data_IF_530450706028
#
_entry.id   IF_530450706028
#
_cell.length_a   1.000
_cell.length_b   1.000
_cell.length_c   1.000
_cell.angle_alpha   90.00
_cell.angle_beta   90.00
_cell.angle_gamma   90.00
#
_symmetry.space_group_name_H-M   'P 1'
#
loop_
_entity.id
_entity.type
_entity.pdbx_description
1 polymer ?
#
# COMPACT_ATOMS: atom_id res chain seq x y z
N UNK A 1 -20.66 17.66 2.57
CA UNK A 1 -19.79 16.68 2.07
C UNK A 1 -18.64 17.04 3.26
N UNK A 2 -18.31 16.17 4.02
CA UNK A 2 -17.17 16.36 4.43
C UNK A 2 -15.82 17.16 3.55
N UNK A 3 -15.02 18.16 4.04
CA UNK A 3 -14.21 18.91 2.86
C UNK A 3 -12.68 17.66 2.96
N UNK A 4 -12.28 17.47 1.83
CA UNK A 4 -11.27 16.70 1.86
C UNK A 4 -11.06 15.23 2.28
N UNK A 5 -13.01 14.29 2.19
CA UNK A 5 -12.46 13.64 2.46
C UNK A 5 -11.93 11.95 2.29
N UNK A 6 -11.68 11.89 0.88
CA UNK A 6 -10.65 10.94 0.65
C UNK A 6 -9.07 11.16 1.07
N UNK A 7 -8.81 12.50 1.37
CA UNK A 7 -7.28 12.79 1.99
C UNK A 7 -7.36 12.16 3.31
N UNK A 8 -8.10 12.54 4.11
CA UNK A 8 -8.55 12.07 5.45
C UNK A 8 -8.84 10.22 5.90
N UNK A 9 -9.34 9.42 5.00
CA UNK A 9 -9.53 8.40 4.59
C UNK A 9 -8.10 7.54 4.14
N UNK A 10 -6.83 8.35 3.98
CA UNK A 10 -5.47 7.55 3.98
C UNK A 10 -5.06 6.84 4.74
N UNK A 11 -4.11 5.70 4.62
CA UNK A 11 -3.39 5.08 5.78
C UNK A 11 -2.89 5.88 6.45
N UNK A 12 -2.01 5.76 7.82
CA UNK A 12 -1.47 6.53 8.03
C UNK A 12 0.10 6.99 7.55
N UNK A 13 0.21 6.14 7.04
CA UNK A 13 1.77 5.54 6.19
C UNK A 13 2.36 6.50 5.25
N UNK A 14 1.13 6.95 4.43
CA UNK A 14 0.94 8.26 3.89
C UNK A 14 1.69 9.43 4.14
N UNK A 15 0.79 10.06 5.28
CA UNK A 15 0.92 10.91 6.45
C UNK A 15 2.64 11.12 6.81
N UNK A 16 2.77 9.70 6.95
CA UNK A 16 4.13 9.73 7.91
C UNK A 16 5.20 10.09 7.09
N UNK A 17 5.29 9.30 5.74
CA UNK A 17 6.01 9.94 4.32
C UNK A 17 6.52 11.34 4.94
N UNK A 18 5.59 12.33 4.59
CA UNK A 18 5.93 13.50 5.01
C UNK A 18 5.73 14.53 5.85
N UNK A 19 5.45 13.69 7.25
CA UNK A 19 5.72 14.47 8.14
C UNK A 19 7.03 13.46 9.10
N UNK A 20 7.46 12.52 8.79
CA UNK A 20 8.25 12.14 9.64
C UNK A 20 9.65 12.86 9.83
N UNK A 21 10.25 13.28 8.86
CA UNK A 21 11.32 14.09 8.97
C UNK A 21 11.18 15.99 9.53
N UNK A 22 10.97 16.27 10.60
CA UNK A 22 10.61 17.71 10.60
C UNK A 22 12.32 18.35 10.72
N UNK A 23 12.33 19.60 10.06
CA UNK A 23 13.85 20.10 9.96
C UNK A 23 13.57 21.09 10.65
N UNK A 24 13.60 21.86 11.88
CA UNK A 24 13.67 22.97 12.93
C UNK A 24 14.79 22.86 13.56
N UNK A 25 16.20 23.54 12.96
CA UNK A 25 17.22 24.19 13.01
C UNK A 25 17.23 25.00 14.40
N UNK A 26 16.21 25.65 14.46
CA UNK A 26 15.74 26.62 16.20
C UNK A 26 16.27 25.94 17.22
N UNK A 27 16.18 24.61 17.28
CA UNK A 27 15.76 23.36 18.26
C UNK A 27 17.06 23.62 18.41
N UNK A 28 18.46 23.74 17.92
CA UNK A 28 19.58 23.13 18.55
C UNK A 28 20.15 24.31 19.66
N UNK A 29 18.99 25.02 19.85
CA UNK A 29 19.56 25.98 20.94
C UNK A 29 19.03 25.13 22.15
N UNK A 30 18.18 24.01 22.30
CA UNK A 30 17.97 22.66 23.69
C UNK A 30 18.51 21.93 23.53
N UNK A 31 18.68 21.38 24.77
CA UNK A 31 19.53 20.16 25.14
C UNK A 31 19.39 19.06 24.37
N UNK A 32 20.28 18.40 23.23
CA UNK A 32 20.16 17.63 22.44
C UNK A 32 19.82 16.10 22.85
N UNK A 33 19.79 15.81 23.71
CA UNK A 33 18.92 14.65 24.17
C UNK A 33 17.30 14.66 24.19
N UNK A 34 17.15 16.01 24.65
CA UNK A 34 15.25 15.92 24.70
C UNK A 34 15.01 15.97 22.71
N UNK A 35 15.55 16.75 22.02
CA UNK A 35 15.39 17.07 20.66
C UNK A 35 15.88 15.89 20.26
N UNK A 36 16.48 14.78 20.65
CA UNK A 36 16.75 13.55 19.85
C UNK A 36 15.68 12.60 20.14
N UNK A 37 15.29 12.39 21.26
CA UNK A 37 13.83 11.68 21.66
C UNK A 37 12.43 11.87 20.77
N UNK A 38 12.66 13.38 20.41
CA UNK A 38 11.38 13.89 20.17
C UNK A 38 11.30 13.52 18.32
N UNK A 39 12.62 13.94 18.20
CA UNK A 39 12.70 14.19 16.61
C UNK A 39 13.44 13.10 15.96
N UNK A 40 14.30 12.46 16.67
CA UNK A 40 15.02 10.74 16.10
C UNK A 40 14.05 9.66 16.52
N UNK A 41 14.07 9.22 17.94
CA UNK A 41 13.48 8.54 18.21
C UNK A 41 11.91 8.42 18.57
N UNK A 42 11.26 9.76 17.83
CA UNK A 42 10.07 9.84 18.06
C UNK A 42 8.94 9.25 18.95
N UNK A 43 9.66 9.86 20.22
CA UNK A 43 9.04 9.41 21.76
C UNK A 43 7.70 10.56 21.09
N UNK A 44 6.57 9.98 22.23
CA UNK A 44 5.26 10.55 22.71
C UNK A 44 5.01 10.72 23.79
N UNK A 45 5.61 10.25 24.41
CA UNK A 45 5.48 10.64 25.94
C UNK A 45 5.54 11.73 26.74
N UNK A 46 4.20 12.60 25.71
CA UNK A 46 4.41 13.46 26.30
C UNK A 46 4.04 14.31 27.62
N UNK A 47 3.74 13.43 28.79
CA UNK A 47 3.34 13.76 30.09
C UNK A 47 5.06 13.78 30.59
N UNK A 48 5.57 13.10 30.24
CA UNK A 48 7.42 13.03 30.51
C UNK A 48 8.17 14.46 30.00
N UNK A 49 8.38 14.46 28.49
CA UNK A 49 8.46 15.35 27.96
C UNK A 49 8.23 16.74 27.64
N UNK A 50 6.74 17.55 27.81
CA UNK A 50 6.66 18.69 28.39
C UNK A 50 7.30 19.18 29.60
N UNK A 51 7.39 18.87 30.01
CA UNK A 51 7.96 20.02 32.02
C UNK A 51 9.62 19.87 31.17
N UNK A 52 10.29 19.27 30.52
CA UNK A 52 11.87 18.79 30.35
C UNK A 52 11.67 19.95 29.15
N UNK A 53 10.78 20.15 28.32
CA UNK A 53 11.03 20.89 27.24
C UNK A 53 10.75 22.25 27.18
N UNK A 54 9.78 22.57 28.46
CA UNK A 54 9.19 23.99 29.35
C UNK A 54 10.82 24.26 29.85
N UNK A 55 11.20 23.76 30.85
CA UNK A 55 12.73 24.00 31.65
C UNK A 55 13.60 24.11 30.96
N UNK A 56 13.43 23.71 29.75
CA UNK A 56 14.77 23.79 29.47
C UNK A 56 14.96 25.28 29.12
N UNK A 57 16.90 25.49 29.42
CA UNK A 57 17.35 26.72 29.23
C UNK A 57 17.82 27.07 27.64
N UNK A 58 17.34 27.93 27.02
CA UNK A 58 18.12 28.19 25.91
C UNK A 58 18.90 29.50 25.88
N UNK A 59 19.62 29.84 24.77
CA UNK A 59 19.56 31.54 24.40
C UNK A 59 19.10 31.88 23.35
N UNK A 60 17.85 31.68 23.14
CA UNK A 60 16.68 32.23 22.11
C UNK A 60 15.85 33.80 22.75
N UNK A 61 15.41 34.43 22.08
CA UNK A 61 14.43 35.29 22.48
C UNK A 61 13.18 34.81 23.44
N UNK A 62 12.67 35.26 23.85
CA UNK A 62 11.61 35.06 24.67
C UNK A 62 10.42 34.15 23.91
N UNK A 63 9.96 35.23 23.12
CA UNK A 63 8.90 35.17 22.11
C UNK A 63 9.35 33.54 21.16
N UNK A 64 10.54 33.05 20.36
CA UNK A 64 11.55 32.47 19.59
C UNK A 64 11.40 31.53 20.98
N UNK A 65 12.23 31.51 21.52
CA UNK A 65 12.14 30.41 22.59
C UNK A 65 10.83 29.30 23.07
N UNK A 66 9.79 30.08 23.27
CA UNK A 66 8.17 29.78 23.55
C UNK A 66 7.30 29.29 22.28
N UNK A 67 7.54 29.85 21.28
CA UNK A 67 7.60 29.30 19.80
C UNK A 67 8.52 28.12 19.51
N UNK A 68 9.98 27.99 19.67
CA UNK A 68 10.00 26.54 19.48
C UNK A 68 9.55 25.52 20.93
N UNK A 69 9.55 26.29 21.97
CA UNK A 69 9.20 25.00 22.88
C UNK A 69 7.71 24.32 22.41
N UNK A 70 6.82 25.20 22.10
CA UNK A 70 5.63 24.46 22.22
C UNK A 70 5.20 23.82 20.48
N UNK A 71 6.03 24.23 19.54
CA UNK A 71 6.31 23.67 18.34
C UNK A 71 7.00 21.92 18.72
N UNK A 72 7.69 21.80 19.50
CA UNK A 72 8.31 21.18 20.28
C UNK A 72 7.44 20.36 20.90
N UNK A 73 6.69 20.49 21.99
CA UNK A 73 5.40 19.73 22.40
C UNK A 73 5.03 19.32 21.78
N UNK A 74 4.39 20.13 20.95
CA UNK A 74 3.56 19.62 19.24
C UNK A 74 3.90 18.60 18.47
N UNK A 75 5.00 18.50 18.24
CA UNK A 75 5.43 17.66 17.52
C UNK A 75 5.89 16.20 18.34
N UNK A 76 6.04 16.17 19.36
CA UNK A 76 6.13 15.07 20.73
C UNK A 76 4.91 14.27 20.65
N UNK A 77 4.09 15.03 21.21
CA UNK A 77 2.19 14.43 20.88
C UNK A 77 1.50 14.00 19.90
N UNK A 78 2.40 14.61 18.80
CA UNK A 78 1.95 13.95 17.17
C UNK A 78 2.58 12.99 16.83
N UNK A 79 3.95 12.55 17.51
CA UNK A 79 4.28 11.22 17.50
C UNK A 79 3.73 9.74 17.76
N UNK A 80 2.30 10.23 18.46
CA UNK A 80 1.78 9.51 18.93
C UNK A 80 0.64 8.72 17.78
N UNK A 81 0.79 9.99 16.63
CA UNK A 81 -0.15 9.42 15.71
C UNK A 81 1.14 8.30 14.40
N UNK A 82 1.60 8.39 14.44
CA UNK A 82 2.82 7.36 13.63
C UNK A 82 2.08 5.94 13.03
N UNK A 83 2.51 5.44 12.10
CA UNK A 83 1.54 4.02 11.34
C UNK A 83 2.54 3.12 12.71
N UNK A 84 3.75 3.01 12.54
CA UNK A 84 4.35 2.48 13.34
C UNK A 84 3.85 1.82 15.10
N UNK A 85 3.67 3.17 15.54
CA UNK A 85 3.03 3.21 17.11
C UNK A 85 1.51 2.32 17.57
N UNK A 86 1.02 2.10 15.78
CA UNK A 86 -0.24 1.31 15.81
C UNK A 86 -0.27 0.25 14.69
N UNK A 87 0.75 -0.60 14.93
CA UNK A 87 1.10 -1.91 14.07
C UNK A 87 0.52 -1.66 12.68
N UNK A 88 0.85 -0.68 12.16
CA UNK A 88 0.43 -0.38 10.59
C UNK A 88 -1.44 -0.28 10.76
N UNK A 89 -2.57 -0.26 11.95
CA UNK A 89 -3.79 -0.69 11.82
C UNK A 89 -4.34 0.52 11.80
N UNK A 90 -5.59 1.24 11.12
CA UNK A 90 -6.13 2.33 10.91
C UNK A 90 -6.82 2.58 12.41
N UNK A 91 -6.21 3.34 13.24
CA UNK A 91 -6.83 4.23 14.29
C UNK A 91 -6.97 5.02 14.37
N UNK A 92 -8.14 5.62 14.22
CA UNK A 92 -8.56 7.57 14.55
C UNK A 92 -7.43 8.18 15.62
N UNK A 93 -7.25 9.37 15.44
CA UNK A 93 -6.40 9.76 16.60
C UNK A 93 -7.24 10.50 17.54
N UNK A 94 -6.62 10.78 18.50
CA UNK A 94 -7.59 10.98 19.88
C UNK A 94 -8.17 12.69 19.20
N UNK A 95 -9.44 13.28 19.35
CA UNK A 95 -9.64 14.27 19.36
C UNK A 95 -9.06 15.35 20.43
N UNK A 96 -9.30 14.90 21.55
CA UNK A 96 -8.94 15.74 22.79
C UNK A 96 -7.27 16.11 22.80
N UNK A 97 -6.67 15.27 22.11
CA UNK A 97 -4.99 15.20 21.41
C UNK A 97 -4.67 16.18 19.99
N UNK A 98 -5.62 15.87 19.40
CA UNK A 98 -5.61 16.96 18.21
C UNK A 98 -6.14 18.34 19.03
N UNK A 99 -6.95 18.69 19.63
CA UNK A 99 -6.92 19.62 20.22
C UNK A 99 -5.87 20.57 21.01
N UNK A 100 -5.49 19.79 21.80
CA UNK A 100 -4.32 19.98 22.20
C UNK A 100 -2.86 20.39 21.41
N UNK A 101 -2.95 19.59 20.65
CA UNK A 101 -1.16 19.59 19.73
C UNK A 101 -1.90 20.82 18.74
N UNK A 102 -2.97 21.20 17.93
CA UNK A 102 -3.78 22.34 17.78
C UNK A 102 -3.20 23.87 18.16
N UNK A 103 -3.89 23.56 19.89
CA UNK A 103 -3.40 24.93 20.40
C UNK A 103 -1.96 24.92 20.58
N UNK A 104 -0.84 23.97 20.88
CA UNK A 104 0.34 24.06 21.08
C UNK A 104 1.03 24.84 19.71
N UNK A 105 0.16 24.82 18.62
CA UNK A 105 1.03 25.03 17.01
C UNK A 105 0.84 26.30 17.19
N UNK A 106 -1.29 26.62 17.16
CA UNK A 106 -1.45 27.92 16.87
C UNK A 106 -0.48 28.78 17.80
N UNK A 107 -0.48 28.62 18.89
CA UNK A 107 0.61 29.48 19.98
C UNK A 107 1.95 29.80 19.55
N UNK A 108 2.89 28.36 19.11
CA UNK A 108 4.23 28.76 18.57
C UNK A 108 4.04 29.71 17.48
N UNK A 109 2.93 29.91 16.41
CA UNK A 109 2.92 30.36 15.21
C UNK A 109 1.99 31.84 15.62
N UNK A 110 1.69 32.39 16.72
CA UNK A 110 1.52 33.37 16.82
C UNK A 110 3.25 34.44 17.90
N UNK A 111 3.57 33.27 18.00
CA UNK A 111 5.07 34.01 18.70
C UNK A 111 6.49 34.29 17.15
N UNK A 112 6.48 33.03 16.42
CA UNK A 112 7.39 33.03 15.92
C UNK A 112 6.85 32.05 14.32
N UNK A 113 6.71 32.90 13.18
CA UNK A 113 6.03 32.01 12.15
C UNK A 113 7.35 32.04 10.91
N UNK A 114 8.34 32.04 11.54
CA UNK A 114 9.53 31.73 10.09
C UNK A 114 8.98 30.40 9.75
N UNK A 115 9.61 30.23 8.40
CA UNK A 115 9.51 28.95 7.29
C UNK A 115 9.56 27.96 8.19
N UNK A 116 10.59 27.75 8.68
CA UNK A 116 11.12 26.18 9.68
C UNK A 116 9.39 25.86 10.28
N UNK A 117 8.99 26.94 11.46
CA UNK A 117 7.92 26.93 12.25
C UNK A 117 6.80 26.75 11.74
N UNK A 118 6.06 26.87 10.33
CA UNK A 118 5.20 27.11 9.83
C UNK A 118 5.41 25.67 8.94
N UNK A 119 6.37 25.24 8.53
CA UNK A 119 6.24 23.64 7.73
C UNK A 119 6.55 22.38 9.04
N UNK A 120 7.10 22.98 10.11
CA UNK A 120 6.78 21.61 11.48
C UNK A 120 5.18 21.69 11.08
N UNK A 121 4.30 22.76 11.70
CA UNK A 121 2.97 23.06 11.88
C UNK A 121 2.53 22.77 10.58
N UNK A 122 2.48 22.79 9.42
CA UNK A 122 1.82 22.29 8.45
C UNK A 122 2.16 20.06 8.23
N UNK A 123 3.23 20.04 8.86
CA UNK A 123 3.61 18.68 8.97
C UNK A 123 2.97 18.07 10.21
N UNK A 124 2.97 18.56 10.93
CA UNK A 124 2.20 17.82 12.44
C UNK A 124 0.42 18.16 12.13
N UNK A 125 0.04 19.29 11.51
CA UNK A 125 -1.52 18.75 11.54
C UNK A 125 -1.84 17.78 10.18
N UNK A 126 -0.77 17.71 9.43
CA UNK A 126 -1.30 16.63 8.57
C UNK A 126 -0.36 15.30 8.92
N UNK A 127 0.05 15.03 9.80
CA UNK A 127 0.37 14.17 10.88
C UNK A 127 -0.95 13.64 10.91
N UNK A 128 -1.36 14.22 12.12
CA UNK A 128 -2.89 13.99 12.83
C UNK A 128 -4.04 13.92 12.51
N UNK A 129 -3.64 14.23 10.97
CA UNK A 129 -5.12 14.27 9.84
C UNK A 129 -6.06 15.93 9.94
N UNK A 130 -5.23 16.73 10.39
CA UNK A 130 -6.15 18.08 10.32
C UNK A 130 -6.04 18.80 9.01
N UNK A 131 -6.58 18.09 8.27
CA UNK A 131 -6.17 18.32 6.92
C UNK A 131 -6.40 19.86 6.51
N UNK A 132 -7.53 20.09 7.28
CA UNK A 132 -8.42 21.38 6.82
C UNK A 132 -6.92 22.55 7.80
N UNK A 133 -6.66 22.56 8.77
CA UNK A 133 -5.50 23.11 9.31
C UNK A 133 -4.67 23.09 8.59
N UNK A 134 -3.66 22.26 8.13
CA UNK A 134 -2.47 22.17 7.03
C UNK A 134 -2.92 23.10 5.90
N UNK A 135 -3.96 22.86 5.35
CA UNK A 135 -4.04 24.03 4.61
C UNK A 135 -4.44 24.93 4.47
N UNK A 136 -5.14 25.23 5.34
CA UNK A 136 -5.60 26.82 5.77
C UNK A 136 -3.99 27.37 6.20
N UNK A 137 -2.63 27.21 6.81
CA UNK A 137 -1.63 27.58 6.81
C UNK A 137 -0.28 28.01 5.77
N UNK A 138 -0.91 26.96 4.84
CA UNK A 138 -0.30 26.67 3.40
C UNK A 138 -1.36 28.15 2.98
N UNK A 139 -1.91 28.32 2.37
CA UNK A 139 -2.84 29.58 1.78
C UNK A 139 -2.76 30.67 2.30
N UNK A 140 -2.70 30.82 3.91
CA UNK A 140 -2.14 31.97 4.52
C UNK A 140 -0.88 32.70 4.17
N UNK A 141 0.13 31.29 4.39
CA UNK A 141 1.35 31.94 4.31
C UNK A 141 2.02 31.41 3.13
N UNK A 142 1.08 31.48 1.79
CA UNK A 142 1.80 30.92 0.55
C UNK A 142 3.14 31.26 0.50
N UNK A 143 3.22 32.06 -0.12
CA UNK A 143 4.06 32.83 -0.20
C UNK A 143 5.80 32.76 0.40
N UNK A 144 5.32 32.73 1.86
CA UNK A 144 6.41 32.39 2.52
C UNK A 144 6.99 30.26 2.25
N UNK A 145 5.36 29.63 2.33
CA UNK A 145 5.80 28.56 2.45
C UNK A 145 5.93 27.17 0.87
N UNK A 146 5.63 27.98 -0.05
CA UNK A 146 5.46 27.62 -1.29
C UNK A 146 6.85 27.14 -2.21
N UNK A 147 8.09 27.51 -1.76
CA UNK A 147 9.40 27.50 -1.67
C UNK A 147 9.65 25.86 -1.20
N UNK A 148 8.98 25.14 0.23
CA UNK A 148 9.29 24.32 0.59
C UNK A 148 9.00 22.98 -0.18
N UNK A 149 9.71 22.08 -0.53
CA UNK A 149 9.67 20.69 -1.13
C UNK A 149 8.20 19.85 -0.42
N UNK A 150 8.64 20.06 0.81
CA UNK A 150 7.53 19.04 1.50
C UNK A 150 6.39 19.65 1.92
N UNK A 151 6.32 20.79 1.60
CA UNK A 151 4.80 21.36 1.21
C UNK A 151 4.08 21.53 0.29
N UNK A 152 4.86 21.26 -0.68
CA UNK A 152 4.39 20.68 -2.15
C UNK A 152 3.92 19.35 -2.71
N UNK A 153 5.07 18.61 -1.73
CA UNK A 153 4.72 17.11 -1.57
C UNK A 153 3.53 16.52 -0.93
N UNK A 154 3.06 17.66 0.35
CA UNK A 154 2.17 17.39 0.68
C UNK A 154 0.62 17.62 0.02
N UNK A 155 1.02 19.16 -0.73
CA UNK A 155 -0.14 19.78 -1.28
C UNK A 155 -0.29 18.72 -2.37
N UNK A 156 0.64 18.19 -3.26
CA UNK A 156 0.80 16.90 -4.25
C UNK A 156 -0.52 15.55 -3.92
N UNK A 157 -0.16 15.21 -2.40
CA UNK A 157 -0.82 14.35 -2.10
C UNK A 157 -2.47 14.40 -2.44
N UNK A 158 -2.58 15.83 -1.43
CA UNK A 158 -3.92 16.17 -1.08
C UNK A 158 -4.45 16.19 -2.72
N UNK A 159 -3.99 17.24 -3.84
CA UNK A 159 -4.67 17.42 -5.01
C UNK A 159 -4.48 15.62 -5.45
N UNK A 160 -3.73 14.73 -5.56
CA UNK A 160 -4.34 13.03 -6.25
C UNK A 160 -5.18 12.81 -4.93
N UNK A 161 -5.85 13.03 -3.98
CA UNK A 161 -6.64 12.09 -3.41
C UNK A 161 -7.89 12.97 -3.80
N UNK A 162 -8.12 13.95 -3.86
CA UNK A 162 -9.01 15.15 -4.52
C UNK A 162 -9.75 15.35 -5.64
N UNK A 163 -8.86 14.59 -6.34
CA UNK A 163 -8.59 15.09 -7.82
C UNK A 163 -8.63 16.53 -8.66
N UNK A 164 -7.82 17.42 -7.56
CA UNK A 164 -7.87 18.78 -8.21
C UNK A 164 -6.50 18.62 -9.08
N UNK A 165 -7.38 18.41 -10.25
CA UNK A 165 -6.10 18.27 -11.11
C UNK A 165 -5.62 19.77 -11.87
N UNK A 166 -6.07 20.94 -11.82
CA UNK A 166 -5.41 22.08 -11.50
C UNK A 166 -4.29 22.45 -11.02
N UNK A 167 -4.98 22.03 -9.76
CA UNK A 167 -3.46 22.34 -8.06
C UNK A 167 -2.37 21.54 -9.12
N UNK A 168 -2.87 20.19 -8.77
CA UNK A 168 -2.07 18.70 -9.18
C UNK A 168 -1.08 19.69 -10.50
N UNK A 169 -1.65 19.65 -11.33
CA UNK A 169 -0.56 20.07 -12.61
C UNK A 169 0.18 20.95 -12.38
N UNK A 170 0.34 22.55 -11.80
CA UNK A 170 1.07 23.12 -11.02
C UNK A 170 2.34 22.90 -10.55
N UNK A 171 1.90 22.12 -9.36
CA UNK A 171 2.97 20.99 -8.74
C UNK A 171 3.60 20.53 -9.21
N UNK A 172 3.05 19.67 -10.14
CA UNK A 172 4.26 18.28 -10.20
C UNK A 172 5.06 19.64 -11.40
N UNK A 173 4.44 20.59 -12.62
CA UNK A 173 5.43 21.31 -13.01
C UNK A 173 7.16 21.88 -12.05
N UNK A 174 6.25 22.38 -10.99
CA UNK A 174 7.02 23.31 -9.91
C UNK A 174 7.86 21.67 -9.51
N UNK A 175 7.47 20.89 -9.32
CA UNK A 175 8.61 19.49 -8.61
C UNK A 175 9.53 18.80 -9.83
N UNK A 176 9.21 19.25 -10.90
CA UNK A 176 9.32 18.12 -12.34
C UNK A 176 10.84 19.88 -12.32
N UNK A 177 10.44 21.31 -12.29
CA UNK A 177 11.53 22.24 -13.20
C UNK A 177 12.61 22.13 -12.03
N UNK A 178 12.80 21.63 -10.23
CA UNK A 178 13.97 21.02 -9.94
C UNK A 178 14.27 19.44 -9.14
N UNK A 179 15.05 18.86 -9.59
CA UNK A 179 15.13 17.94 -9.68
C UNK A 179 15.67 17.66 -7.62
N UNK A 180 15.84 18.62 -7.38
CA UNK A 180 16.59 18.32 -5.77
C UNK A 180 15.00 18.85 -4.70
N UNK A 181 14.07 19.04 -5.90
CA UNK A 181 12.48 19.31 -4.09
C UNK A 181 11.94 17.49 -4.21
N UNK A 182 12.27 16.62 -5.81
CA UNK A 182 11.95 15.41 -5.95
C UNK A 182 12.68 14.55 -5.07
N UNK A 183 14.31 15.03 -4.77
CA UNK A 183 15.00 14.21 -4.40
C UNK A 183 15.70 12.36 -4.63
N UNK A 184 15.82 11.59 -3.82
CA UNK A 184 15.45 10.35 -4.10
C UNK A 184 13.97 9.69 -3.56
N UNK A 185 13.22 10.16 -3.35
CA UNK A 185 12.02 10.18 -3.01
C UNK A 185 11.05 9.00 -4.08
N UNK A 186 10.75 8.00 -3.67
CA UNK A 186 10.26 6.45 -4.79
C UNK A 186 9.13 6.96 -4.42
N UNK A 187 8.31 7.62 -3.33
CA UNK A 187 7.06 8.20 -3.47
C UNK A 187 6.39 9.40 -4.22
N UNK A 188 7.29 10.26 -3.61
CA UNK A 188 7.37 11.47 -4.45
C UNK A 188 7.23 11.53 -6.34
N UNK A 189 8.19 10.30 -6.73
CA UNK A 189 8.33 10.15 -8.14
C UNK A 189 6.55 9.36 -8.72
N UNK A 190 6.15 8.21 -7.84
CA UNK A 190 5.30 7.21 -8.18
C UNK A 190 4.09 8.25 -7.97
N UNK A 191 3.73 9.71 -7.32
CA UNK A 191 2.30 10.92 -7.13
C UNK A 191 2.72 11.53 -8.54
N UNK A 192 3.93 12.06 -8.79
CA UNK A 192 4.20 12.74 -10.26
C UNK A 192 3.96 11.41 -11.54
N UNK A 193 4.24 10.47 -11.45
CA UNK A 193 3.73 9.64 -13.06
C UNK A 193 2.55 9.85 -12.54
N UNK A 194 2.59 8.94 -11.65
CA UNK A 194 0.66 8.67 -11.16
C UNK A 194 -0.10 10.23 -11.46
N UNK A 195 -0.12 11.14 -10.98
CA UNK A 195 -0.61 12.56 -11.51
C UNK A 195 -0.68 13.09 -12.78
N UNK A 196 0.36 12.75 -13.90
CA UNK A 196 0.76 12.50 -14.84
C UNK A 196 0.00 12.19 -15.67
N UNK A 197 -0.31 10.51 -15.47
CA UNK A 197 -1.33 9.76 -16.09
C UNK A 197 -2.99 10.17 -15.95
N UNK A 198 -3.10 10.54 -14.73
CA UNK A 198 -4.34 10.98 -14.25
C UNK A 198 -4.61 12.35 -15.34
N UNK A 199 -3.61 13.33 -15.49
CA UNK A 199 -3.84 14.59 -16.42
C UNK A 199 -4.04 14.31 -17.85
N UNK A 200 -3.65 13.12 -18.09
CA UNK A 200 -4.21 12.48 -19.44
C UNK A 200 -2.55 12.39 -20.43
N UNK A 201 -1.39 12.19 -19.44
CA UNK A 201 0.01 12.39 -19.96
C UNK A 201 0.09 10.46 -20.17
N UNK A 202 1.70 10.60 -20.66
CA UNK A 202 2.09 9.19 -20.23
C UNK A 202 3.66 9.15 -20.08
N UNK A 203 4.00 9.01 -18.36
CA UNK A 203 5.36 8.93 -18.49
C UNK A 203 6.28 7.98 -18.75
N UNK A 204 7.17 7.87 -19.17
CA UNK A 204 8.32 6.65 -19.58
C UNK A 204 9.33 6.40 -19.05
N UNK A 205 9.69 6.95 -17.64
CA UNK A 205 11.00 7.24 -17.51
C UNK A 205 11.23 6.04 -15.97
N UNK A 206 9.95 6.63 -15.11
CA UNK A 206 10.27 5.91 -13.63
C UNK A 206 9.18 4.63 -13.46
N UNK A 207 7.99 4.68 -14.13
CA UNK A 207 7.81 3.42 -14.76
C UNK A 207 6.76 4.02 -16.15
N UNK A 208 6.97 3.47 -16.49
CA UNK A 208 6.67 3.34 -17.83
C UNK A 208 5.14 2.95 -18.94
N UNK A 209 4.37 3.79 -18.80
CA UNK A 209 2.99 3.97 -19.34
C UNK A 209 2.57 4.04 -20.65
N UNK A 210 3.85 3.99 -21.37
CA UNK A 210 3.50 3.62 -22.69
C UNK A 210 2.93 2.25 -22.97
N UNK A 211 3.20 0.99 -22.46
CA UNK A 211 2.76 0.14 -22.26
C UNK A 211 0.94 -0.23 -22.50
N UNK A 212 0.54 0.78 -21.42
CA UNK A 212 -1.08 0.89 -22.00
C UNK A 212 -1.13 0.94 -23.45
N UNK A 213 -0.40 1.17 -24.57
CA UNK A 213 -0.85 1.28 -25.91
C UNK A 213 0.17 0.20 -26.66
N UNK A 214 0.58 -0.75 -25.99
CA UNK A 214 0.62 -2.02 -26.95
C UNK A 214 -0.03 -2.74 -26.97
N UNK A 215 -1.10 -2.94 -27.72
CA UNK A 215 -2.00 -3.94 -27.87
C UNK A 215 -1.27 -5.50 -28.74
N UNK A 216 -0.38 -5.37 -29.16
CA UNK A 216 0.25 -6.39 -29.80
C UNK A 216 1.24 -6.93 -29.18
N UNK A 217 1.91 -6.08 -27.55
CA UNK A 217 3.03 -7.11 -26.83
C UNK A 217 2.17 -8.12 -25.94
N UNK A 218 3.06 -9.09 -26.29
CA UNK A 218 2.36 -10.20 -25.61
C UNK A 218 3.51 -10.91 -24.52
N UNK A 219 3.36 -10.76 -23.41
CA UNK A 219 4.27 -11.47 -22.84
C UNK A 219 4.91 -13.03 -23.00
N UNK A 220 6.00 -13.76 -22.80
CA UNK A 220 6.38 -14.58 -23.32
C UNK A 220 5.66 -15.61 -22.10
N UNK A 221 5.47 -16.49 -22.19
CA UNK A 221 4.48 -17.69 -21.19
C UNK A 221 5.86 -19.57 -21.38
N UNK A 222 6.66 -19.12 -22.21
CA UNK A 222 7.13 -20.60 -22.75
C UNK A 222 8.10 -21.18 -21.69
N UNK A 223 8.18 -20.19 -20.68
CA UNK A 223 9.26 -20.95 -19.55
C UNK A 223 8.80 -21.49 -18.41
N UNK A 224 7.49 -21.49 -18.45
CA UNK A 224 6.84 -21.78 -17.24
C UNK A 224 6.92 -23.18 -17.58
N UNK A 225 7.15 -23.53 -16.28
CA UNK A 225 7.52 -24.99 -16.03
C UNK A 225 6.34 -25.53 -15.26
N UNK A 226 5.39 -26.51 -15.77
CA UNK A 226 4.26 -27.27 -14.93
C UNK A 226 5.07 -28.80 -14.03
N UNK A 227 4.81 -28.29 -12.29
CA UNK A 227 5.69 -29.10 -11.81
C UNK A 227 4.09 -30.44 -11.18
N UNK A 228 2.90 -29.91 -10.79
CA UNK A 228 1.53 -30.38 -10.83
C UNK A 228 0.63 -29.91 -11.79
N UNK A 229 -0.01 -30.46 -12.52
CA UNK A 229 -0.57 -30.50 -13.45
C UNK A 229 -2.15 -29.72 -13.15
N UNK A 230 -2.81 -28.63 -13.25
CA UNK A 230 -4.24 -28.69 -13.28
C UNK A 230 -5.42 -29.58 -13.48
N UNK A 231 -6.13 -29.86 -12.50
CA UNK A 231 -7.46 -30.56 -12.91
C UNK A 231 -8.27 -30.40 -12.92
N UNK A 232 -9.39 -30.40 -14.02
CA UNK A 232 -10.49 -29.51 -14.20
C UNK A 232 -11.74 -30.21 -13.50
N UNK A 233 -12.61 -29.59 -12.02
CA UNK A 233 -13.43 -29.89 -11.34
C UNK A 233 -14.79 -28.86 -11.06
N UNK A 234 -14.42 -27.91 -12.20
CA UNK A 234 -15.24 -26.42 -11.93
C UNK A 234 -15.22 -25.40 -10.65
N UNK A 235 -14.50 -26.12 -9.39
CA UNK A 235 -14.30 -25.17 -8.46
C UNK A 235 -13.35 -24.17 -8.90
N UNK A 236 -13.34 -23.13 -7.95
CA UNK A 236 -12.43 -21.92 -8.14
C UNK A 236 -10.93 -21.99 -7.42
N UNK A 237 -10.14 -21.76 -8.62
CA UNK A 237 -8.78 -22.03 -7.90
C UNK A 237 -8.46 -20.96 -7.53
N UNK A 238 -7.61 -20.69 -5.98
CA UNK A 238 -6.86 -19.88 -5.86
C UNK A 238 -5.40 -19.95 -5.69
N UNK A 239 -5.31 -19.15 -6.87
CA UNK A 239 -3.82 -19.15 -7.58
C UNK A 239 -2.51 -17.76 -6.05
N UNK A 240 -1.73 -18.56 -5.43
CA UNK A 240 -1.11 -17.97 -4.84
C UNK A 240 0.58 -18.15 -5.44
N UNK A 241 1.10 -17.14 -5.38
CA UNK A 241 2.73 -16.99 -5.71
C UNK A 241 3.56 -16.64 -4.80
N UNK A 242 4.59 -17.18 -5.13
CA UNK A 242 5.60 -17.21 -3.97
C UNK A 242 7.06 -17.83 -3.70
N UNK A 243 8.13 -17.27 -3.72
CA UNK A 243 9.42 -18.04 -3.35
C UNK A 243 9.45 -18.85 -2.10
N UNK A 244 10.92 -19.36 -2.06
CA UNK A 244 10.67 -20.93 -1.14
C UNK A 244 10.77 -20.37 -0.41
N UNK A 245 11.06 -18.70 0.21
CA UNK A 245 11.07 -18.49 1.71
C UNK A 245 9.41 -17.92 2.27
N UNK A 246 8.75 -17.08 1.55
CA UNK A 246 7.12 -17.25 1.36
C UNK A 246 6.50 -18.54 1.37
N UNK A 247 6.78 -19.75 0.80
CA UNK A 247 6.23 -21.12 0.39
C UNK A 247 6.39 -21.66 2.07
N UNK A 248 7.47 -21.51 2.61
CA UNK A 248 7.63 -22.21 3.72
C UNK A 248 6.97 -21.28 5.08
N UNK A 249 7.29 -20.07 4.80
CA UNK A 249 6.67 -19.46 5.76
C UNK A 249 5.38 -18.90 5.86
N UNK A 250 4.93 -19.35 4.99
CA UNK A 250 3.48 -18.56 4.43
C UNK A 250 2.66 -19.29 3.68
N UNK A 251 2.54 -19.63 2.40
CA UNK A 251 1.96 -20.05 1.24
C UNK A 251 1.46 -21.45 2.32
N UNK A 252 2.21 -22.58 2.88
CA UNK A 252 1.77 -23.94 3.41
C UNK A 252 1.02 -23.25 4.26
N UNK A 253 0.92 -22.49 5.42
CA UNK A 253 -0.32 -22.24 6.43
C UNK A 253 -1.52 -21.62 5.53
N UNK A 254 -1.73 -20.94 4.59
CA UNK A 254 -2.53 -20.27 3.32
C UNK A 254 -3.08 -21.18 2.94
N UNK A 255 -2.49 -22.63 2.51
CA UNK A 255 -3.24 -23.74 1.93
C UNK A 255 -3.72 -24.76 3.20
N UNK A 256 -3.39 -24.82 4.32
CA UNK A 256 -4.15 -25.45 5.16
C UNK A 256 -5.18 -24.49 5.81
N UNK A 257 -5.31 -23.36 5.87
CA UNK A 257 -6.56 -22.37 6.22
C UNK A 257 -7.78 -22.21 4.98
N UNK A 258 -7.17 -22.62 3.66
CA UNK A 258 -8.19 -22.91 2.45
C UNK A 258 -9.04 -23.91 2.81
N UNK A 259 -8.05 -25.19 2.77
CA UNK A 259 -8.78 -26.37 3.05
C UNK A 259 -9.67 -26.63 4.49
N UNK A 260 -9.18 -25.60 5.56
CA UNK A 260 -10.01 -25.96 6.88
C UNK A 260 -11.10 -25.81 6.74
N UNK A 261 -11.29 -24.59 5.72
CA UNK A 261 -12.74 -23.71 5.35
C UNK A 261 -13.71 -24.02 4.27
N UNK A 262 -12.82 -24.32 3.58
CA UNK A 262 -13.16 -24.44 1.90
C UNK A 262 -12.46 -26.05 1.21
N UNK A 263 -11.78 -27.33 1.93
CA UNK A 263 -11.36 -28.32 1.25
C UNK A 263 -12.65 -28.64 -0.12
N UNK A 264 -13.94 -28.56 -0.03
CA UNK A 264 -14.62 -28.98 -1.06
C UNK A 264 -14.82 -28.58 -2.01
N UNK A 265 -14.69 -27.31 -1.88
CA UNK A 265 -15.18 -25.98 -2.49
C UNK A 265 -14.00 -25.31 -3.45
N UNK A 266 -12.99 -25.03 -3.21
CA UNK A 266 -11.82 -24.55 -3.71
C UNK A 266 -10.93 -25.21 -4.24
N UNK A 267 -9.83 -25.14 -5.28
CA UNK A 267 -8.64 -25.94 -5.46
C UNK A 267 -7.27 -24.49 -5.44
N UNK A 268 -6.27 -25.02 -5.19
CA UNK A 268 -5.30 -24.34 -4.72
C UNK A 268 -4.38 -24.72 -6.25
N UNK A 269 -3.44 -23.32 -6.91
CA UNK A 269 -3.02 -23.40 -7.39
C UNK A 269 -1.67 -22.59 -7.09
N UNK A 270 -0.32 -23.33 -6.89
CA UNK A 270 1.03 -22.79 -6.56
C UNK A 270 1.61 -22.34 -7.16
N UNK A 271 1.88 -21.18 -7.52
CA UNK A 271 3.28 -20.14 -8.94
C UNK A 271 4.73 -20.24 -7.78
N UNK A 272 5.35 -20.48 -8.46
CA UNK A 272 6.42 -20.99 -7.37
C UNK A 272 7.90 -20.33 -8.64
N UNK A 273 8.41 -18.83 -7.66
CA UNK A 273 9.42 -18.43 -8.16
C UNK A 273 10.65 -18.98 -7.68
N UNK A 274 11.72 -19.14 -8.96
CA UNK A 274 13.29 -20.14 -8.23
C UNK A 274 13.17 -21.30 -7.00
N UNK A 275 11.96 -22.20 -7.51
CA UNK A 275 12.10 -23.33 -6.51
C UNK A 275 13.23 -24.83 -6.82
N UNK A 276 13.70 -24.60 -5.66
CA UNK A 276 14.64 -26.00 -5.54
C UNK A 276 14.12 -27.40 -5.34
N UNK A 277 14.86 -27.98 -5.46
CA UNK A 277 15.00 -29.81 -5.79
C UNK A 277 13.71 -29.69 -4.20
N UNK A 278 14.19 -29.49 -3.07
CA UNK A 278 13.07 -29.51 -1.50
C UNK A 278 12.05 -29.13 -1.63
N UNK A 279 11.76 -28.09 -2.42
CA UNK A 279 10.24 -27.31 -2.91
C UNK A 279 9.74 -27.75 -3.78
N UNK A 280 10.46 -28.77 -4.55
CA UNK A 280 9.61 -29.41 -5.52
C UNK A 280 9.34 -30.71 -5.28
N UNK A 281 9.81 -31.43 -4.63
CA UNK A 281 9.48 -32.29 -3.23
C UNK A 281 8.98 -32.72 -2.49
N UNK A 282 8.84 -31.27 -2.17
CA UNK A 282 7.47 -31.09 -1.19
C UNK A 282 6.16 -30.56 -1.54
N UNK A 283 6.37 -29.89 -2.55
CA UNK A 283 4.77 -29.89 -3.35
C UNK A 283 3.96 -30.99 -4.09
N UNK A 284 5.21 -32.05 -4.53
CA UNK A 284 4.98 -33.17 -5.07
C UNK A 284 3.69 -34.18 -3.69
N UNK A 285 4.58 -33.73 -3.03
CA UNK A 285 3.96 -34.36 -1.36
C UNK A 285 2.79 -33.94 -0.97
N UNK A 286 2.34 -33.09 -1.61
CA UNK A 286 1.18 -32.43 -0.95
C UNK A 286 0.03 -33.12 -1.26
N UNK A 287 -0.18 -33.28 -2.54
CA UNK A 287 -1.57 -34.15 -2.62
C UNK A 287 -2.08 -35.08 -2.26
N UNK A 288 -1.17 -35.93 -1.63
CA UNK A 288 -2.05 -36.96 -0.47
C UNK A 288 -2.88 -36.36 0.92
N UNK A 289 -2.15 -35.15 1.20
CA UNK A 289 -2.65 -34.76 2.44
C UNK A 289 -3.82 -34.26 2.55
N UNK A 290 -4.66 -34.02 1.20
CA UNK A 290 -5.58 -32.66 1.16
C UNK A 290 -6.93 -33.19 0.41
N UNK A 291 -6.92 -34.50 1.02
CA UNK A 291 -8.37 -35.21 -0.16
C UNK A 291 -9.61 -34.38 -0.57
N UNK A 292 -9.76 -34.14 -1.76
CA UNK A 292 -10.82 -33.34 -2.09
C UNK A 292 -10.51 -31.63 -2.50
N UNK A 293 -9.53 -31.21 -2.36
CA UNK A 293 -8.87 -30.00 -2.68
C UNK A 293 -7.72 -30.59 -4.04
N UNK A 294 -7.81 -29.82 -5.09
CA UNK A 294 -7.08 -30.39 -6.08
C UNK A 294 -5.77 -29.24 -5.97
N UNK A 295 -4.50 -29.80 -5.85
CA UNK A 295 -3.47 -28.65 -5.69
C UNK A 295 -2.51 -28.93 -6.88
N UNK A 296 -2.21 -28.13 -7.59
CA UNK A 296 -1.70 -27.20 -9.02
C UNK A 296 -0.48 -26.90 -8.65
N UNK A 297 0.39 -26.70 -9.64
CA UNK A 297 1.96 -26.29 -9.37
C UNK A 297 2.38 -25.58 -10.67
N UNK A 298 3.91 -24.70 -10.91
CA UNK A 298 4.07 -24.23 -11.50
C UNK A 298 5.06 -23.68 -11.15
N UNK A 299 5.99 -23.49 -11.88
CA UNK A 299 7.57 -23.09 -11.86
C UNK A 299 8.20 -21.61 -12.85
N UNK A 300 8.44 -21.21 -11.96
CA UNK A 300 9.08 -19.85 -13.46
C UNK A 300 10.06 -19.67 -12.94
N UNK A 301 11.63 -19.12 -13.45
CA UNK A 301 12.97 -19.33 -13.30
C UNK A 301 13.01 -17.26 -13.13
N UNK A 302 13.65 -17.03 -12.58
CA UNK A 302 13.72 -15.42 -12.20
C UNK A 302 15.49 -15.10 -11.97
N UNK A 303 15.92 -14.69 -13.18
CA UNK A 303 17.42 -14.32 -13.05
C UNK A 303 17.50 -13.60 -11.87
N UNK A 304 18.08 -13.59 -10.44
CA UNK A 304 18.78 -12.39 -10.24
C UNK A 304 18.71 -10.77 -10.02
N UNK A 305 17.81 -10.05 -9.78
CA UNK A 305 17.74 -8.88 -10.16
C UNK A 305 17.55 -7.47 -9.11
N UNK A 306 17.63 -6.56 -9.45
CA UNK A 306 17.75 -5.68 -8.18
C UNK A 306 15.95 -5.35 -8.37
N UNK A 307 15.62 -5.30 -7.01
CA UNK A 307 13.77 -5.13 -6.53
C UNK A 307 13.44 -6.58 -6.90
N UNK A 308 14.08 -7.62 -6.37
CA UNK A 308 13.30 -8.71 -6.98
C UNK A 308 11.92 -9.20 -6.27
N UNK A 309 11.80 -8.35 -5.02
CA UNK A 309 10.66 -8.59 -4.47
C UNK A 309 9.50 -8.31 -5.32
N UNK A 310 9.49 -7.01 -5.94
CA UNK A 310 8.65 -6.42 -6.78
C UNK A 310 8.12 -7.49 -7.92
N UNK A 311 9.32 -8.21 -8.55
CA UNK A 311 9.28 -9.34 -9.54
C UNK A 311 8.24 -10.16 -9.22
N UNK A 312 8.68 -10.61 -7.95
CA UNK A 312 7.81 -11.59 -7.35
C UNK A 312 6.33 -11.41 -7.11
N UNK A 313 6.37 -9.94 -6.90
CA UNK A 313 4.70 -9.70 -6.32
C UNK A 313 4.13 -9.46 -7.51
N UNK A 314 4.74 -8.75 -8.37
CA UNK A 314 4.30 -8.32 -9.71
C UNK A 314 3.65 -9.60 -10.81
N UNK A 315 4.40 -10.41 -10.88
CA UNK A 315 4.69 -11.51 -11.98
C UNK A 315 3.59 -12.29 -12.29
N UNK A 316 3.07 -12.34 -10.47
CA UNK A 316 1.86 -13.24 -10.16
C UNK A 316 0.45 -12.65 -11.44
N UNK A 317 0.23 -11.83 -11.89
CA UNK A 317 -0.84 -10.94 -12.71
C UNK A 317 -0.41 -11.29 -14.09
N UNK A 318 1.22 -11.80 -14.10
CA UNK A 318 1.55 -11.96 -15.83
C UNK A 318 1.07 -13.54 -15.79
N UNK A 319 1.32 -14.37 -14.56
CA UNK A 319 0.65 -15.31 -14.95
C UNK A 319 -0.62 -15.73 -14.70
N UNK A 320 -1.31 -14.70 -14.01
CA UNK A 320 -2.85 -14.93 -13.58
C UNK A 320 -3.50 -14.47 -15.25
N UNK A 321 -2.50 -13.67 -16.08
CA UNK A 321 -3.20 -13.38 -17.57
C UNK A 321 -2.75 -14.65 -18.34
N UNK A 322 -1.87 -15.44 -17.92
CA UNK A 322 -1.58 -16.82 -18.73
C UNK A 322 -2.95 -17.83 -18.08
N UNK A 323 -3.01 -18.14 -16.66
CA UNK A 323 -3.63 -18.84 -16.06
C UNK A 323 -4.75 -18.79 -16.96
N UNK A 324 -5.75 -17.84 -17.30
CA UNK A 324 -7.19 -17.36 -18.18
C UNK A 324 -6.88 -18.89 -19.61
N UNK A 325 -5.73 -19.09 -19.72
CA UNK A 325 -5.80 -19.58 -21.39
C UNK A 325 -5.60 -21.06 -21.48
N UNK A 326 -5.18 -21.42 -19.92
CA UNK A 326 -5.23 -22.67 -19.15
C UNK A 326 -6.36 -23.21 -18.73
N UNK A 327 -6.87 -21.86 -17.46
CA UNK A 327 -7.80 -23.00 -16.48
C UNK A 327 -9.24 -22.32 -17.33
N UNK A 328 -10.26 -23.15 -17.55
CA UNK A 328 -11.71 -23.14 -17.30
C UNK A 328 -12.39 -22.39 -16.25
N UNK A 329 -12.07 -22.89 -15.21
CA UNK A 329 -12.48 -22.62 -14.00
C UNK A 329 -12.09 -20.97 -13.47
N UNK A 330 -13.50 -20.49 -12.81
CA UNK A 330 -12.82 -19.09 -11.89
C UNK A 330 -11.28 -18.97 -10.76
N UNK A 331 -10.59 -17.82 -10.98
CA UNK A 331 -9.33 -17.81 -10.17
C UNK A 331 -9.56 -17.03 -9.66
N UNK A 332 -9.24 -17.28 -8.14
CA UNK A 332 -8.93 -16.29 -7.18
C UNK A 332 -7.21 -15.96 -6.89
N UNK A 333 -6.99 -14.91 -7.01
CA UNK A 333 -5.53 -14.60 -6.36
C UNK A 333 -5.59 -14.27 -4.81
N UNK A 334 -4.90 -14.81 -4.28
CA UNK A 334 -4.57 -14.08 -2.69
C UNK A 334 -3.01 -13.75 -2.59
N UNK A 335 -2.75 -12.87 -1.66
CA UNK A 335 -1.21 -12.92 -1.45
C UNK A 335 -0.85 -14.04 -0.46
N UNK A 336 0.37 -14.53 -0.10
CA UNK A 336 1.24 -15.89 0.41
C UNK A 336 0.71 -15.96 1.83
N UNK A 337 1.04 -14.38 2.06
CA UNK A 337 0.44 -14.46 3.84
C UNK A 337 -0.56 -14.30 4.12
N UNK A 338 -1.42 -14.41 3.35
CA UNK A 338 -3.36 -14.17 3.37
C UNK A 338 -3.44 -15.74 4.56
N UNK A 339 -4.54 -15.68 5.25
CA UNK A 339 -5.60 -16.58 5.53
C UNK A 339 -6.73 -16.80 5.78
N UNK A 340 -7.17 -17.50 4.92
CA UNK A 340 -8.70 -18.16 4.82
C UNK A 340 -9.12 -18.50 5.97
N UNK A 341 -10.84 -17.62 6.38
CA UNK A 341 -11.77 -17.70 7.37
C UNK A 341 -12.81 -17.86 7.34
N UNK A 342 -13.41 -17.82 6.33
CA UNK A 342 -15.09 -18.21 5.77
C UNK A 342 -15.03 -18.97 4.77
N UNK A 343 -16.19 -19.07 4.65
CA UNK A 343 -16.48 -20.61 3.57
C UNK A 343 -16.63 -19.46 2.41
N UNK A 344 -16.42 -19.67 0.89
CA UNK A 344 -16.44 -19.36 0.21
C UNK A 344 -17.72 -19.06 -0.33
N UNK A 345 -18.63 -19.94 -0.05
CA UNK A 345 -20.26 -20.33 -0.20
C UNK A 345 -21.17 -19.00 0.46
N UNK A 346 -20.05 -18.33 1.44
CA UNK A 346 -20.92 -17.54 2.48
C UNK A 346 -20.31 -16.07 1.54
N UNK A 347 -19.68 -16.22 0.36
CA UNK A 347 -19.27 -15.11 -0.07
C UNK A 347 -19.45 -15.21 -1.94
N UNK A 348 -19.24 -15.83 -2.19
CA UNK A 348 -19.35 -15.77 -3.10
C UNK A 348 -20.70 -15.55 -4.32
N UNK A 349 -22.12 -15.61 -3.81
CA UNK A 349 -23.46 -15.58 -4.14
C UNK A 349 -23.99 -14.45 -3.78
N UNK A 350 -22.87 -13.50 -3.24
CA UNK A 350 -23.40 -11.97 -3.04
C UNK A 350 -22.62 -11.31 -3.92
N UNK A 351 -21.21 -11.53 -4.58
CA UNK A 351 -20.64 -10.94 -5.58
C UNK A 351 -21.80 -11.09 -6.74
N UNK A 352 -22.26 -10.13 -7.46
CA UNK A 352 -22.54 -10.07 -9.07
C UNK A 352 -21.71 -10.76 -9.67
N UNK A 353 -22.69 -11.45 -10.71
CA UNK A 353 -22.02 -12.26 -11.81
C UNK A 353 -21.28 -11.40 -13.22
N UNK A 354 -20.08 -10.84 -12.74
CA UNK A 354 -19.04 -10.48 -13.30
C UNK A 354 -17.75 -11.14 -13.28
N UNK A 355 -17.35 -10.49 -14.69
CA UNK A 355 -15.91 -11.46 -15.40
C UNK A 355 -14.66 -11.48 -14.06
N UNK A 356 -15.02 -9.92 -13.26
CA UNK A 356 -13.98 -9.74 -12.71
C UNK A 356 -14.56 -8.87 -11.55
N UNK A 357 -13.89 -9.10 -10.53
CA UNK A 357 -14.19 -8.71 -8.71
C UNK A 357 -12.87 -8.39 -8.58
N UNK A 358 -13.17 -6.97 -8.10
CA UNK A 358 -11.68 -6.31 -7.57
C UNK A 358 -11.53 -5.56 -6.36
N UNK A 359 -10.96 -6.05 -5.24
CA UNK A 359 -10.95 -5.41 -4.12
C UNK A 359 -10.91 -3.49 -4.47
N UNK A 360 -11.66 -2.83 -3.84
CA UNK A 360 -11.19 -1.68 -3.88
C UNK A 360 -11.25 -0.71 -3.06
N UNK A 361 -10.52 0.38 -2.48
CA UNK A 361 -10.18 1.42 -1.02
C UNK A 361 -10.46 2.20 -1.91
N UNK A 362 -11.60 3.44 -1.44
CA UNK A 362 -11.66 4.81 -2.08
C UNK A 362 -10.86 5.66 -1.05
N UNK A 363 -10.79 5.07 0.10
CA UNK A 363 -9.42 6.11 0.66
C UNK A 363 -7.47 5.85 0.40
N UNK A 364 -7.71 4.67 -0.31
CA UNK A 364 -6.35 4.33 -0.81
C UNK A 364 -5.89 5.43 -2.19
N UNK A 365 -4.54 6.11 -2.12
CA UNK A 365 -4.38 6.76 -3.49
C UNK A 365 -4.48 5.93 -4.81
N UNK A 366 -3.94 7.00 -6.27
CA UNK A 366 -4.29 6.70 -7.53
C UNK A 366 -3.76 5.76 -7.59
N UNK A 367 -2.69 4.62 -7.11
CA UNK A 367 -1.72 4.22 -7.29
C UNK A 367 -2.13 2.65 -6.31
N UNK A 368 -2.88 2.57 -5.21
CA UNK A 368 -3.23 1.68 -4.74
C UNK A 368 -5.00 1.24 -4.77
N UNK A 369 -5.73 2.30 -5.39
CA UNK A 369 -7.55 2.06 -5.19
C UNK A 369 -7.49 0.92 -5.78
N UNK A 370 -6.85 -0.38 -6.03
CA UNK A 370 -7.03 -1.82 -6.42
C UNK A 370 -5.82 -3.10 -5.85
N UNK A 371 -6.06 -2.85 -4.38
CA UNK A 371 -5.46 -3.55 -3.91
C UNK A 371 -4.93 -4.64 -4.66
N UNK A 372 -3.85 -5.15 -4.51
CA UNK A 372 -3.17 -6.29 -5.24
C UNK A 372 -3.53 -7.64 -4.28
N UNK A 373 -3.89 -7.54 -3.05
CA UNK A 373 -4.02 -8.94 -2.41
C UNK A 373 -5.57 -9.65 -2.82
N UNK A 374 -6.13 -9.20 -3.54
CA UNK A 374 -7.48 -9.76 -4.26
C UNK A 374 -7.54 -9.43 -5.36
N UNK A 375 -7.79 -10.41 -6.03
CA UNK A 375 -8.58 -10.49 -7.24
C UNK A 375 -9.30 -11.86 -7.72
N UNK A 376 -10.47 -11.22 -8.08
CA UNK A 376 -11.33 -13.05 -8.18
C UNK A 376 -11.84 -12.27 -9.67
N UNK A 377 -11.79 -13.45 -10.44
CA UNK A 377 -11.75 -13.39 -12.02
C UNK A 377 -12.21 -14.88 -12.93
N UNK A 378 -13.11 -14.57 -13.79
CA UNK A 378 -13.60 -15.95 -14.32
C UNK A 378 -13.07 -15.39 -15.58
N UNK A 379 -12.56 -17.02 -16.99
CA UNK A 379 -12.05 -16.77 -17.88
C UNK A 379 -13.73 -16.18 -19.23
N UNK A 380 -13.47 -15.12 -19.71
CA UNK A 380 -14.07 -14.45 -20.52
C UNK A 380 -13.35 -13.14 -21.59
N UNK A 381 -14.12 -12.70 -22.10
CA UNK A 381 -13.39 -11.48 -22.98
C UNK A 381 -13.30 -10.44 -22.37
N UNK A 382 -13.77 -9.99 -21.20
CA UNK A 382 -13.29 -8.45 -20.59
C UNK A 382 -12.18 -8.92 -19.37
N UNK A 383 -12.32 -10.10 -18.43
CA UNK A 383 -10.79 -10.70 -18.23
C UNK A 383 -10.17 -11.06 -18.67
N UNK A 384 -9.99 -11.55 -20.02
CA UNK A 384 -8.66 -11.96 -20.49
C UNK A 384 -8.27 -10.14 -21.20
N UNK A 385 -9.01 -9.13 -21.79
CA UNK A 385 -8.79 -7.78 -22.25
C UNK A 385 -7.63 -7.42 -21.15
N UNK A 386 -8.50 -7.26 -19.70
CA UNK A 386 -8.16 -6.62 -18.86
C UNK A 386 -6.80 -6.97 -18.39
N UNK A 387 -6.35 -8.36 -17.89
CA UNK A 387 -5.36 -8.74 -17.50
C UNK A 387 -4.42 -8.93 -18.50
N UNK A 388 -4.17 -8.98 -19.72
CA UNK A 388 -3.54 -8.45 -20.95
C UNK A 388 -2.73 -7.51 -20.83
N UNK A 389 -3.82 -6.35 -20.36
CA UNK A 389 -2.86 -5.02 -20.23
C UNK A 389 -2.51 -4.74 -18.83
N UNK A 390 -2.64 -5.32 -17.56
CA UNK A 390 -2.16 -5.60 -16.66
C UNK A 390 -0.55 -6.14 -16.83
N UNK A 391 -1.00 -7.27 -17.24
CA UNK A 391 0.72 -8.32 -18.18
C UNK A 391 1.75 -7.93 -18.74
N UNK A 392 0.58 -7.12 -19.73
CA UNK A 392 1.97 -6.16 -20.44
C UNK A 392 2.51 -5.05 -19.67
N UNK A 393 1.60 -4.33 -18.92
CA UNK A 393 1.99 -2.91 -18.05
C UNK A 393 3.41 -3.58 -17.23
N UNK A 394 3.31 -5.02 -16.37
CA UNK A 394 4.03 -5.36 -15.41
C UNK A 394 5.36 -5.91 -16.48
N UNK A 395 5.15 -6.52 -16.99
CA UNK A 395 6.21 -7.65 -18.05
C UNK A 395 6.78 -6.21 -18.85
N UNK A 396 6.64 -5.08 -19.07
CA UNK A 396 7.23 -4.23 -19.87
C UNK A 396 8.24 -3.08 -19.25
N UNK A 397 7.61 -3.00 -17.80
CA UNK A 397 8.14 -2.03 -16.60
C UNK A 397 9.50 -3.08 -15.92
N UNK A 398 9.17 -4.40 -15.96
CA UNK A 398 10.04 -5.44 -15.45
C UNK A 398 11.53 -5.33 -16.19
N UNK A 399 10.90 -5.89 -17.81
CA UNK A 399 12.31 -5.62 -18.43
C UNK A 399 13.12 -4.51 -18.30
N UNK A 400 12.52 -3.51 -18.24
CA UNK A 400 13.33 -1.88 -18.65
C UNK A 400 13.75 -1.82 -17.22
N UNK A 401 14.00 -2.73 -16.21
CA UNK A 401 14.42 -2.55 -14.71
C UNK A 401 13.44 -1.76 -14.09
N UNK A 402 12.55 -1.13 -14.55
CA UNK A 402 11.36 -0.12 -13.86
C UNK A 402 10.54 -1.31 -12.94
N UNK A 403 11.34 -1.39 -11.62
CA UNK A 403 10.73 -2.42 -10.79
C UNK A 403 10.71 -1.74 -9.29
N UNK A 404 9.73 -1.32 -9.51
CA UNK A 404 9.27 -0.21 -8.16
C UNK A 404 7.87 -0.77 -7.40
N UNK A 405 8.37 -0.13 -6.24
CA UNK A 405 7.20 -0.68 -5.05
C UNK A 405 5.88 0.02 -5.48
N UNK A 406 4.90 -1.13 -5.19
CA UNK A 406 3.51 -0.99 -6.08
C UNK A 406 3.06 -1.20 -7.22
N UNK A 407 4.29 -1.63 -8.25
CA UNK A 407 4.18 -1.46 -10.05
C UNK A 407 2.94 -1.89 -9.70
N UNK A 408 2.81 -3.71 -9.23
CA UNK A 408 1.43 -4.48 -9.37
C UNK A 408 0.20 -3.80 -9.20
N UNK A 409 0.24 -2.79 -8.29
CA UNK A 409 -0.69 -2.09 -7.88
C UNK A 409 -1.41 -0.71 -9.10
N UNK A 410 -0.14 -0.38 -9.40
CA UNK A 410 -0.61 0.62 -10.65
C UNK A 410 -0.65 -0.16 -11.60
N UNK A 411 -0.11 -1.18 -11.90
CA UNK A 411 -0.35 -1.73 -13.26
C UNK A 411 -2.04 -2.05 -13.14
N UNK A 412 -2.69 -2.82 -12.03
CA UNK A 412 -4.59 -2.92 -11.73
C UNK A 412 -5.30 -1.53 -11.62
N UNK A 413 -4.56 -0.69 -11.23
CA UNK A 413 -5.04 0.81 -11.12
C UNK A 413 -5.33 1.45 -12.97
N UNK A 414 -4.12 1.48 -13.48
CA UNK A 414 -3.99 1.93 -14.40
C UNK A 414 -4.43 1.63 -16.14
N UNK A 415 -4.40 0.21 -15.94
CA UNK A 415 -4.71 -0.65 -16.81
C UNK A 415 -6.11 -0.52 -16.48
N UNK A 416 -7.11 -0.54 -15.44
CA UNK A 416 -8.23 -0.02 -15.43
C UNK A 416 -8.85 1.01 -15.86
N UNK A 417 -8.10 2.20 -15.92
CA UNK A 417 -8.25 3.58 -15.93
C UNK A 417 -8.32 3.48 -17.66
N UNK A 418 -7.51 2.96 -18.37
CA UNK A 418 -7.36 2.75 -20.07
C UNK A 418 -8.66 2.01 -20.66
N UNK A 419 -9.11 1.50 -19.85
CA UNK A 419 -10.58 0.55 -20.60
C UNK A 419 -11.59 1.62 -20.72
N UNK A 420 -12.56 1.38 -21.95
CA UNK A 420 -13.74 1.97 -22.07
C UNK A 420 -14.51 2.27 -20.90
N UNK A 421 -15.55 3.59 -20.85
CA UNK A 421 -16.65 3.32 -19.17
C UNK A 421 -17.31 2.63 -19.40
N UNK A 422 -17.89 1.95 -20.35
CA UNK A 422 -18.56 0.73 -20.61
C UNK A 422 -18.26 -0.82 -19.47
N UNK A 423 -16.79 -1.04 -19.80
CA UNK A 423 -15.99 -1.89 -19.85
C UNK A 423 -15.70 -1.45 -18.02
N UNK A 424 -15.30 -0.66 -17.92
CA UNK A 424 -15.01 0.15 -16.24
C UNK A 424 -16.02 -0.69 -15.55
N UNK A 425 -17.32 -0.14 -16.23
CA UNK A 425 -18.44 -0.03 -15.37
C UNK A 425 -18.88 -2.07 -15.12
N UNK A 426 -18.34 -2.65 -15.89
CA UNK A 426 -18.86 -4.10 -16.05
C UNK A 426 -18.02 -4.46 -14.65
N UNK A 427 -16.41 -3.97 -14.65
CA UNK A 427 -15.95 -5.15 -13.64
C UNK A 427 -16.57 -4.28 -12.02
N UNK A 428 -16.36 -5.37 -11.33
CA UNK A 428 -17.07 -4.82 -10.03
C UNK A 428 -16.04 -4.85 -9.21
N UNK A 429 -16.36 -3.58 -8.02
CA UNK A 429 -15.18 -3.05 -6.87
C UNK A 429 -15.93 -3.53 -5.67
N UNK A 430 -15.40 -4.69 -4.70
CA UNK A 430 -16.03 -5.06 -3.65
C UNK A 430 -14.92 -4.24 -2.49
N UNK A 431 -15.64 -3.60 -1.34
CA UNK A 431 -14.82 -2.74 -0.69
C UNK A 431 -13.48 -3.63 -0.18
N UNK A 432 -12.28 -3.54 0.16
CA UNK A 432 -11.50 -3.87 0.37
C UNK A 432 -11.78 -5.16 1.98
N UNK A 433 -12.29 -4.39 2.90
CA UNK A 433 -12.44 -4.97 4.05
C UNK A 433 -13.44 -6.14 4.62
N UNK A 434 -14.14 -6.31 2.83
CA UNK A 434 -15.14 -7.89 2.99
C UNK A 434 -14.46 -8.49 2.66
N UNK A 435 -13.00 -8.52 2.01
CA UNK A 435 -12.75 -9.45 1.36
C UNK A 435 -11.19 -9.64 2.02
N UNK A 436 -10.70 -9.14 2.15
CA UNK A 436 -9.47 -8.81 2.62
C UNK A 436 -9.11 -7.90 4.20
N UNK A 437 -8.67 -8.69 5.10
CA UNK A 437 -8.34 -7.72 6.58
C UNK A 437 -7.33 -7.68 7.05
N UNK A 438 -7.00 -6.27 7.52
CA UNK A 438 -5.62 -6.68 8.42
C UNK A 438 -6.38 -6.20 9.90
N UNK A 439 -7.25 -5.73 10.10
CA UNK A 439 -7.75 -5.87 11.55
C UNK A 439 -8.33 -7.42 12.33
N UNK A 440 -8.56 -8.04 11.73
CA UNK A 440 -8.42 -9.49 11.77
C UNK A 440 -10.06 -9.94 12.21
N UNK A 441 -10.54 -9.33 11.69
CA UNK A 441 -12.30 -9.52 12.30
C UNK A 441 -12.84 -10.80 11.28
N UNK A 442 -13.72 -11.19 12.20
CA UNK A 442 -14.43 -12.46 11.92
C UNK A 442 -15.20 -12.94 10.39
N UNK A 443 -15.92 -11.35 9.93
CA UNK A 443 -16.79 -11.22 8.97
C UNK A 443 -15.98 -11.19 7.52
N UNK A 444 -14.99 -11.36 7.41
CA UNK A 444 -13.89 -11.30 6.49
C UNK A 444 -13.02 -12.57 5.62
N UNK A 445 -12.97 -12.93 4.50
CA UNK A 445 -12.77 -13.69 3.20
C UNK A 445 -11.39 -14.48 4.43
N UNK A 446 -11.26 -13.36 4.17
CA UNK A 446 -9.28 -13.93 4.47
C UNK A 446 -8.61 -12.23 5.45
N UNK A 447 -8.17 -12.93 6.10
CA UNK A 447 -7.05 -11.75 6.81
C UNK A 447 -5.86 -11.85 5.88
N UNK A 448 -5.51 -10.68 5.90
CA UNK A 448 -3.64 -10.43 5.72
C UNK A 448 -2.76 -9.58 6.42
N UNK A 449 -1.39 -9.50 6.45
CA UNK A 449 -0.98 -8.78 7.09
C UNK A 449 -0.53 -7.08 6.14
N UNK A 450 -0.45 -5.62 6.92
CA UNK A 450 0.04 -4.83 6.28
C UNK A 450 1.98 -4.87 5.89
N UNK A 451 2.25 -3.53 5.75
CA UNK A 451 3.42 -3.26 5.84
C UNK A 451 4.32 -3.52 7.10
N UNK A 452 3.77 -4.07 7.87
CA UNK A 452 4.39 -4.81 8.92
C UNK A 452 4.25 -6.14 9.31
N UNK A 453 4.88 -7.48 8.80
CA UNK A 453 5.08 -8.43 8.26
C UNK A 453 4.61 -9.23 9.59
N UNK A 454 4.73 -9.00 10.93
CA UNK A 454 4.54 -9.67 11.82
C UNK A 454 3.18 -9.93 12.18
N UNK A 455 2.20 -9.41 11.48
CA UNK A 455 1.06 -9.81 11.99
C UNK A 455 0.67 -9.41 13.24
N UNK A 456 -0.64 -9.32 13.56
CA UNK A 456 -1.23 -9.37 14.74
C UNK A 456 -1.05 -10.60 15.47
N UNK A 457 -1.54 -10.69 17.21
CA UNK A 457 -1.27 -11.42 17.63
C UNK A 457 -2.65 -12.70 17.34
N UNK A 458 -3.83 -11.98 17.06
CA UNK A 458 -4.60 -13.03 16.40
C UNK A 458 -4.61 -13.87 15.11
N UNK A 459 -4.12 -12.99 14.34
CA UNK A 459 -3.14 -12.98 12.72
C UNK A 459 -2.47 -14.87 13.32
N UNK A 460 -1.02 -14.12 14.38
CA UNK A 460 -0.40 -15.44 14.83
C UNK A 460 -0.63 -16.84 15.21
N UNK A 461 -1.82 -16.59 16.29
CA UNK A 461 -2.22 -17.61 16.86
C UNK A 461 -3.11 -18.17 16.04
N UNK A 462 -4.22 -17.57 14.99
CA UNK A 462 -4.39 -18.34 13.56
C UNK A 462 -3.61 -19.28 13.10
N UNK A 463 -2.27 -18.74 12.40
CA UNK A 463 -1.46 -19.13 11.58
C UNK A 463 -0.58 -20.29 12.52
N UNK A 464 -0.44 -19.92 13.57
CA UNK A 464 0.28 -21.24 14.41
C UNK A 464 -0.54 -22.31 14.44
N UNK A 465 -2.40 -22.00 15.04
CA UNK A 465 -2.84 -22.92 14.82
C UNK A 465 -3.09 -24.36 13.49
N UNK A 466 -3.04 -23.81 12.16
CA UNK A 466 -3.31 -24.52 10.97
C UNK A 466 -2.28 -24.62 10.83
N UNK A 467 -0.50 -24.56 10.77
CA UNK A 467 0.26 -25.02 10.78
C UNK A 467 0.19 -26.73 11.63
N UNK A 468 0.15 -26.44 12.86
CA UNK A 468 0.22 -27.48 14.24
C UNK A 468 -0.78 -28.58 13.49
N UNK A 469 -2.32 -27.95 13.19
CA UNK A 469 -3.40 -28.81 12.49
C UNK A 469 -3.25 -29.45 11.63
N UNK A 470 -1.92 -29.06 10.38
CA UNK A 470 -2.20 -29.38 8.75
C UNK A 470 -0.43 -30.28 8.34
N UNK A 471 0.29 -29.62 9.39
CA UNK A 471 2.01 -29.84 9.23
C UNK A 471 2.26 -29.94 10.64
N UNK A 472 1.54 -30.08 11.74
CA UNK A 472 2.88 -30.54 12.93
C UNK A 472 2.61 -32.49 12.79
#
# INVERSE_FOLDING_TARGET
>A
MNKFERTRSLHQFYRDEFSRLIFLPETDALPAHIVTEILHYKNSDIATLEPQIMEAMTDLDADKELAVKRMLCAIAAANAAFDFKNEGKPTPFSKEMSDTITGWVVEALQHDNSINLLVAGIQVFFRINEIDAALFLISNYYAVVSPSPTVMKILLLVCLMEDDFNQMQTLIQQLTANPEHIGEDALTMLMIVTGIHKLGGCPESFIDFSALKMPDYEPDFSHYEWLLPAEENGKTTVLVACDKRYYFDHALTLLGSVYHTNGDRLNVHLHLYNPDDETKAHVNALHQRFPGMVISATAETITPVFGINVWYASRRFVFLSYALSVFSSPIMVLDADCLVRKNWSDIEPHLPKSEIVLSYSNGAPPWEQVPAGFVYTVPGTLSRKYLSLVATFIDWNLHRGNAEWFLDQVALSVSLDALPAIEQMAIHREPLEKLIDIRYTDDTFSWTVTTQKSGGEAYQNYKAAMQQTYFG
#
